data_IF_181927308827
#
_entry.id   IF_181927308827
#
_cell.length_a   1.000
_cell.length_b   1.000
_cell.length_c   1.000
_cell.angle_alpha   90.00
_cell.angle_beta   90.00
_cell.angle_gamma   90.00
#
_symmetry.space_group_name_H-M   'P 1'
#
loop_
_entity.id
_entity.type
_entity.pdbx_description
1 polymer ?
#
# COMPACT_ATOMS: atom_id res chain seq x y z
N UNK A 1 -20.56 -12.22 -22.56
CA UNK A 1 -18.79 -11.96 -22.55
C UNK A 1 -18.85 -11.28 -21.12
N UNK A 2 -17.35 -11.60 -20.82
CA UNK A 2 -16.95 -11.08 -19.25
C UNK A 2 -17.13 -9.39 -19.39
N UNK A 3 -17.06 -8.81 -20.49
CA UNK A 3 -17.22 -7.34 -20.42
C UNK A 3 -18.55 -7.12 -19.71
N UNK A 4 -19.55 -8.04 -19.68
CA UNK A 4 -21.07 -7.84 -19.72
C UNK A 4 -21.18 -7.86 -18.18
N UNK A 5 -20.24 -8.88 -17.29
CA UNK A 5 -20.31 -9.09 -16.21
C UNK A 5 -19.29 -7.50 -15.26
N UNK A 6 -18.22 -7.75 -16.05
CA UNK A 6 -17.36 -6.32 -15.62
C UNK A 6 -18.28 -4.66 -15.45
N UNK A 7 -19.22 -5.04 -16.92
CA UNK A 7 -20.15 -3.68 -16.91
C UNK A 7 -21.28 -3.58 -16.10
N UNK A 8 -21.72 -4.68 -15.77
CA UNK A 8 -23.11 -4.54 -15.06
C UNK A 8 -23.31 -5.12 -13.75
N UNK A 9 -21.88 -6.24 -12.68
CA UNK A 9 -21.86 -6.25 -11.91
C UNK A 9 -20.77 -5.49 -11.15
N UNK A 10 -21.04 -4.13 -11.40
CA UNK A 10 -20.12 -3.36 -10.74
C UNK A 10 -21.03 -2.07 -10.09
N UNK A 11 -20.37 -1.46 -9.19
CA UNK A 11 -21.08 -0.29 -8.55
C UNK A 11 -20.35 1.13 -9.19
N UNK A 12 -19.44 1.68 -9.94
CA UNK A 12 -19.40 2.59 -10.47
C UNK A 12 -20.33 3.83 -10.48
N UNK A 13 -20.37 4.74 -10.76
CA UNK A 13 -21.00 5.72 -11.00
C UNK A 13 -20.36 6.60 -12.26
N UNK A 14 -21.38 6.62 -13.20
CA UNK A 14 -21.12 8.13 -14.04
C UNK A 14 -21.54 9.48 -13.67
N UNK A 15 -20.85 10.69 -13.48
CA UNK A 15 -21.52 11.39 -12.50
C UNK A 15 -21.11 13.03 -13.38
N UNK A 16 -21.82 13.71 -14.21
CA UNK A 16 -21.05 14.96 -14.93
C UNK A 16 -19.82 14.57 -15.98
N UNK A 17 -19.61 13.37 -16.56
CA UNK A 17 -18.70 12.94 -17.54
C UNK A 17 -17.36 12.31 -16.64
N UNK A 18 -17.44 12.16 -15.26
CA UNK A 18 -16.54 11.67 -14.18
C UNK A 18 -16.97 10.17 -13.41
N UNK A 19 -16.17 9.51 -13.23
CA UNK A 19 -16.62 8.08 -12.78
C UNK A 19 -16.17 8.31 -11.56
N UNK A 20 -17.23 7.68 -10.87
CA UNK A 20 -16.41 7.53 -9.28
C UNK A 20 -17.23 6.40 -8.88
N UNK A 21 -16.09 5.23 -7.77
CA UNK A 21 -16.32 4.51 -7.47
C UNK A 21 -15.18 4.10 -7.02
N UNK A 22 -14.46 2.46 -7.12
CA UNK A 22 -12.87 1.92 -6.19
C UNK A 22 -12.33 1.95 -7.52
N UNK A 23 -10.89 2.28 -7.47
CA UNK A 23 -9.83 1.76 -8.56
C UNK A 23 -10.53 0.98 -9.43
N UNK A 24 -10.47 -0.35 -9.35
CA UNK A 24 -10.90 -1.61 -10.01
C UNK A 24 -11.97 -1.99 -10.48
N UNK A 25 -13.22 -0.88 -9.64
CA UNK A 25 -14.35 -1.28 -10.29
C UNK A 25 -14.55 -0.08 -11.39
N UNK A 26 -14.11 1.01 -11.50
CA UNK A 26 -13.83 2.02 -12.37
C UNK A 26 -12.89 1.59 -13.59
N UNK A 27 -11.78 1.01 -13.55
CA UNK A 27 -11.12 0.36 -14.44
C UNK A 27 -11.87 -0.59 -15.17
N UNK A 28 -12.41 -1.85 -14.95
CA UNK A 28 -13.50 -2.89 -15.02
C UNK A 28 -14.76 -2.23 -15.86
N UNK A 29 -15.14 -0.77 -15.43
CA UNK A 29 -16.36 -0.37 -15.76
C UNK A 29 -15.58 0.14 -17.13
N UNK A 30 -14.63 1.28 -17.42
CA UNK A 30 -14.04 1.88 -18.98
C UNK A 30 -13.83 0.42 -19.92
N UNK A 31 -12.91 -0.44 -19.39
CA UNK A 31 -12.32 -1.62 -19.82
C UNK A 31 -13.65 -2.35 -21.28
N UNK A 32 -15.09 -2.00 -20.16
CA UNK A 32 -15.93 -2.98 -20.54
C UNK A 32 -17.01 -1.74 -21.97
N UNK A 33 -17.03 -0.43 -20.84
CA UNK A 33 -17.72 0.65 -21.89
C UNK A 33 -16.90 0.47 -23.36
N UNK A 34 -15.56 0.52 -23.31
CA UNK A 34 -14.67 0.57 -24.79
C UNK A 34 -15.01 -0.42 -25.72
N UNK A 35 -15.33 -1.61 -24.75
CA UNK A 35 -15.21 -3.14 -25.63
C UNK A 35 -16.19 -3.34 -26.06
N UNK A 36 -17.52 -3.00 -25.27
CA UNK A 36 -18.63 -3.62 -25.77
C UNK A 36 -19.83 -2.05 -25.79
N UNK A 37 -19.97 -0.97 -25.28
CA UNK A 37 -20.20 0.24 -25.47
C UNK A 37 -21.31 0.29 -23.63
N UNK A 38 -22.53 0.49 -23.90
CA UNK A 38 -23.41 0.70 -23.08
C UNK A 38 -24.71 -0.15 -23.26
N UNK A 39 -25.17 -0.92 -22.34
CA UNK A 39 -26.14 -1.65 -22.14
C UNK A 39 -27.58 -1.43 -21.53
N UNK A 40 -28.45 -1.64 -21.84
CA UNK A 40 -29.87 -0.93 -21.30
C UNK A 40 -30.40 -2.79 -20.85
N UNK A 41 -30.15 -2.39 -18.81
CA UNK A 41 -30.68 -3.50 -17.97
C UNK A 41 -31.11 -3.09 -17.12
N UNK A 42 -31.70 -4.05 -16.39
CA UNK A 42 -32.20 -3.38 -15.02
C UNK A 42 -31.96 -5.00 -13.83
N UNK A 43 -31.12 -3.98 -13.11
CA UNK A 43 -30.53 -4.21 -11.41
C UNK A 43 -31.94 -5.01 -10.97
N UNK A 44 -31.91 -5.96 -10.27
CA UNK A 44 -32.70 -6.39 -9.54
C UNK A 44 -33.00 -6.43 -8.26
N UNK A 45 -31.63 -7.62 -7.64
CA UNK A 45 -31.10 -7.65 -6.70
C UNK A 45 -29.77 -7.27 -6.70
N UNK A 46 -29.08 -7.06 -5.30
CA UNK A 46 -27.47 -7.14 -5.60
C UNK A 46 -27.64 -7.96 -3.63
N UNK A 47 -25.97 -8.46 -3.89
CA UNK A 47 -25.51 -9.14 -2.93
C UNK A 47 -24.19 -8.53 -2.82
N UNK A 48 -23.75 -7.53 -2.05
CA UNK A 48 -22.67 -6.75 -2.11
C UNK A 48 -21.54 -7.60 -1.77
N UNK A 49 -20.10 -7.45 -2.19
CA UNK A 49 -18.70 -7.34 -1.49
C UNK A 49 -18.95 -8.17 -0.02
N UNK A 50 -18.78 -9.42 0.30
CA UNK A 50 -18.37 -9.45 1.20
C UNK A 50 -16.85 -10.41 1.66
N UNK A 51 -15.74 -9.59 2.53
CA UNK A 51 -14.84 -10.44 3.05
C UNK A 51 -14.45 -11.55 3.13
N UNK A 52 -15.27 -12.38 3.88
CA UNK A 52 -14.89 -13.76 4.06
C UNK A 52 -15.45 -14.63 2.97
N UNK A 53 -16.52 -14.26 2.16
CA UNK A 53 -17.05 -14.84 0.64
C UNK A 53 -16.25 -14.39 -0.56
N UNK A 54 -15.70 -13.61 -0.44
CA UNK A 54 -14.88 -12.80 -1.43
C UNK A 54 -15.17 -12.66 -2.85
N UNK A 55 -16.49 -12.45 -3.13
CA UNK A 55 -17.23 -12.31 -4.20
C UNK A 55 -18.65 -11.03 -4.12
N UNK A 56 -19.18 -10.55 -4.81
CA UNK A 56 -20.42 -10.08 -4.86
C UNK A 56 -20.78 -10.61 -6.33
N UNK A 57 -22.26 -10.40 -5.88
CA UNK A 57 -23.20 -10.73 -7.13
C UNK A 57 -24.50 -10.11 -7.54
N UNK A 58 -24.95 -10.32 -8.51
CA UNK A 58 -26.55 -9.11 -8.66
C UNK A 58 -27.21 -10.47 -9.54
N UNK A 59 -28.90 -9.61 -9.14
CA UNK A 59 -29.77 -10.55 -10.26
C UNK A 59 -29.66 -9.28 -11.17
N UNK A 60 -29.69 -9.34 -12.35
CA UNK A 60 -29.90 -8.17 -13.59
C UNK A 60 -30.80 -9.11 -14.56
N UNK A 61 -31.95 -8.51 -15.31
CA UNK A 61 -32.55 -8.62 -16.31
C UNK A 61 -32.48 -8.21 -17.40
N UNK A 62 -31.68 -8.62 -18.48
CA UNK A 62 -31.43 -7.98 -20.06
C UNK A 62 -32.24 -8.71 -21.06
N UNK A 63 -32.63 -8.12 -21.96
CA UNK A 63 -33.81 -8.21 -23.15
C UNK A 63 -34.88 -9.51 -22.29
N UNK A 64 -34.84 -10.45 -22.82
CA UNK A 64 -36.12 -11.59 -22.37
C UNK A 64 -35.58 -12.40 -21.01
N UNK A 65 -34.89 -12.28 -20.67
CA UNK A 65 -33.96 -13.02 -19.84
C UNK A 65 -33.29 -12.25 -18.16
N UNK A 66 -33.28 -13.28 -17.51
CA UNK A 66 -32.81 -12.49 -15.98
C UNK A 66 -31.13 -13.79 -16.08
N UNK A 67 -30.01 -12.47 -15.76
CA UNK A 67 -29.24 -13.38 -14.97
C UNK A 67 -28.80 -13.23 -13.71
N UNK A 68 -27.92 -14.16 -13.00
CA UNK A 68 -27.18 -14.00 -11.78
C UNK A 68 -25.69 -13.54 -12.51
N UNK A 69 -25.23 -12.37 -12.02
CA UNK A 69 -23.81 -12.08 -12.92
C UNK A 69 -22.82 -12.22 -11.26
N UNK A 70 -21.84 -12.83 -11.68
CA UNK A 70 -20.71 -13.07 -10.08
C UNK A 70 -19.14 -12.06 -10.58
N UNK A 71 -18.61 -12.03 -9.59
CA UNK A 71 -17.47 -11.52 -9.92
C UNK A 71 -16.49 -11.57 -8.44
N UNK A 72 -15.41 -11.88 -8.36
CA UNK A 72 -14.56 -12.19 -7.10
C UNK A 72 -13.19 -12.64 -6.84
N UNK A 73 -12.79 -12.64 -5.94
CA UNK A 73 -11.24 -13.74 -5.73
C UNK A 73 -11.85 -14.94 -6.79
N UNK A 74 -10.52 -15.81 -7.57
CA UNK A 74 -10.70 -16.42 -7.98
C UNK A 74 -10.94 -17.91 -8.05
N UNK A 75 -10.33 -18.32 -6.20
CA UNK A 75 -10.94 -18.96 -5.32
C UNK A 75 -11.94 -18.90 -5.10
N UNK A 76 -12.64 -18.15 -4.95
CA UNK A 76 -14.30 -17.92 -4.42
C UNK A 76 -15.23 -18.14 -5.29
N UNK A 77 -14.95 -18.04 -6.79
CA UNK A 77 -15.48 -17.97 -8.34
C UNK A 77 -15.77 -19.40 -8.39
N UNK A 78 -13.98 -19.96 -8.85
CA UNK A 78 -13.98 -21.23 -8.84
C UNK A 78 -14.79 -22.55 -8.37
N UNK A 79 -15.00 -22.23 -6.85
CA UNK A 79 -15.78 -22.89 -6.01
C UNK A 79 -17.06 -23.07 -6.23
N UNK A 80 -17.92 -22.05 -7.06
CA UNK A 80 -19.52 -21.91 -7.28
C UNK A 80 -19.57 -21.99 -8.26
N UNK A 81 -18.58 -22.68 -9.10
CA UNK A 81 -18.45 -22.57 -10.77
C UNK A 81 -18.78 -24.47 -11.06
N UNK A 82 -20.32 -25.08 -11.37
CA UNK A 82 -20.06 -26.68 -11.79
C UNK A 82 -20.01 -26.51 -13.12
N UNK A 83 -19.47 -25.59 -14.25
CA UNK A 83 -19.79 -25.37 -15.75
C UNK A 83 -18.71 -24.34 -16.28
N UNK A 84 -17.81 -24.35 -17.20
CA UNK A 84 -17.25 -23.40 -18.23
C UNK A 84 -17.55 -23.36 -19.50
N UNK A 85 -16.56 -22.78 -19.97
CA UNK A 85 -16.71 -22.72 -21.99
C UNK A 85 -15.46 -23.46 -21.67
N UNK A 86 -15.74 -24.32 -23.01
CA UNK A 86 -14.51 -25.25 -24.19
C UNK A 86 -14.91 -24.53 -25.21
N UNK A 87 -14.28 -23.75 -25.51
CA UNK A 87 -14.61 -22.61 -27.31
C UNK A 87 -15.86 -21.92 -27.02
N UNK A 88 -17.05 -22.37 -28.11
CA UNK A 88 -18.29 -22.17 -28.05
C UNK A 88 -19.27 -22.91 -26.74
N UNK A 89 -19.07 -24.22 -26.44
CA UNK A 89 -19.81 -25.11 -25.62
C UNK A 89 -19.39 -24.85 -24.24
N UNK A 90 -20.42 -25.04 -23.29
CA UNK A 90 -20.56 -24.93 -22.19
C UNK A 90 -20.69 -26.22 -21.71
N UNK A 91 -19.54 -26.69 -20.93
CA UNK A 91 -19.29 -28.09 -20.61
C UNK A 91 -18.84 -28.33 -18.62
N UNK A 92 -19.39 -29.50 -18.19
CA UNK A 92 -18.98 -29.99 -17.15
C UNK A 92 -17.43 -29.03 -16.89
N UNK A 93 -17.43 -28.26 -15.28
CA UNK A 93 -16.16 -27.88 -14.91
C UNK A 93 -15.17 -29.12 -14.14
N UNK A 94 -14.93 -29.77 -14.79
CA UNK A 94 -14.28 -30.65 -13.43
C UNK A 94 -13.16 -30.71 -13.56
N UNK A 95 -12.49 -31.65 -12.50
CA UNK A 95 -10.94 -31.12 -11.97
C UNK A 95 -9.69 -31.02 -12.45
N UNK A 96 -9.73 -31.76 -13.77
CA UNK A 96 -8.97 -31.34 -14.71
C UNK A 96 -9.01 -29.59 -15.53
N UNK A 97 -9.73 -29.39 -15.71
CA UNK A 97 -10.28 -27.92 -16.08
C UNK A 97 -10.19 -26.91 -14.82
N UNK A 98 -10.41 -27.31 -13.41
CA UNK A 98 -10.42 -26.50 -12.31
C UNK A 98 -8.74 -26.59 -11.85
N UNK A 99 -7.66 -27.10 -11.89
CA UNK A 99 -6.08 -27.21 -11.90
C UNK A 99 -5.85 -26.37 -13.14
N UNK A 100 -5.73 -26.27 -14.40
CA UNK A 100 -6.05 -25.49 -15.04
C UNK A 100 -5.78 -23.98 -15.17
N UNK A 101 -6.96 -23.75 -14.90
CA UNK A 101 -7.53 -22.64 -14.47
C UNK A 101 -6.97 -21.94 -12.96
N UNK A 102 -6.52 -22.75 -11.92
CA UNK A 102 -5.55 -22.48 -10.94
C UNK A 102 -4.36 -21.52 -11.65
N UNK A 103 -3.41 -22.73 -12.46
CA UNK A 103 -2.17 -22.66 -12.95
C UNK A 103 -2.47 -21.18 -13.59
N UNK A 104 -3.64 -21.07 -14.35
CA UNK A 104 -3.44 -19.75 -15.13
C UNK A 104 -3.95 -18.45 -14.28
N UNK A 105 -4.65 -18.80 -13.31
CA UNK A 105 -4.45 -17.21 -12.52
C UNK A 105 -3.29 -16.97 -11.91
N UNK A 106 -2.51 -18.41 -11.44
CA UNK A 106 -1.07 -18.36 -10.59
C UNK A 106 -0.03 -17.29 -11.82
N UNK A 107 -0.15 -17.84 -12.54
CA UNK A 107 0.67 -17.19 -13.92
C UNK A 107 0.23 -15.50 -14.16
N UNK A 108 -0.91 -15.34 -14.12
CA UNK A 108 -1.19 -13.90 -13.80
C UNK A 108 -1.08 -13.19 -12.99
N UNK A 109 -1.20 -13.66 -11.91
CA UNK A 109 -0.38 -13.36 -10.34
C UNK A 109 0.93 -13.20 -10.58
N UNK A 110 1.52 -14.11 -11.16
CA UNK A 110 3.02 -14.06 -10.68
C UNK A 110 3.58 -12.89 -11.66
N UNK A 111 2.70 -12.36 -12.38
CA UNK A 111 2.96 -10.80 -13.28
C UNK A 111 2.85 -9.43 -12.63
N UNK A 112 2.56 -9.77 -10.97
CA UNK A 112 1.98 -8.83 -10.66
C UNK A 112 0.41 -8.44 -10.77
N UNK A 113 -0.68 -9.15 -11.31
CA UNK A 113 -1.56 -8.79 -11.83
C UNK A 113 -2.74 -9.04 -10.71
N UNK A 114 -3.13 -8.24 -10.28
CA UNK A 114 -4.65 -8.04 -9.23
C UNK A 114 -5.57 -9.07 -10.39
N UNK A 115 -5.60 -10.27 -9.80
CA UNK A 115 -6.98 -11.07 -10.66
C UNK A 115 -8.02 -11.01 -10.37
N UNK A 116 -9.15 -10.94 -11.01
CA UNK A 116 -10.70 -10.93 -10.79
C UNK A 116 -10.80 -12.16 -11.82
N UNK A 117 -11.77 -12.96 -10.92
CA UNK A 117 -13.02 -14.01 -11.54
C UNK A 117 -14.23 -13.85 -11.93
N UNK A 118 -14.86 -14.43 -12.98
CA UNK A 118 -15.97 -13.93 -13.12
C UNK A 118 -17.04 -15.24 -13.75
N UNK A 119 -18.30 -15.19 -13.50
CA UNK A 119 -19.21 -16.55 -13.88
C UNK A 119 -20.69 -16.02 -14.19
N UNK A 120 -21.63 -16.58 -14.47
CA UNK A 120 -23.11 -16.00 -14.46
C UNK A 120 -23.88 -17.39 -14.42
N UNK A 121 -24.76 -17.38 -14.03
CA UNK A 121 -25.93 -17.82 -14.38
C UNK A 121 -27.32 -17.80 -14.98
N UNK A 122 -27.97 -18.51 -15.75
CA UNK A 122 -29.41 -17.94 -16.03
C UNK A 122 -30.51 -18.28 -15.38
N UNK A 123 -31.46 -17.58 -14.72
CA UNK A 123 -32.34 -17.77 -14.01
C UNK A 123 -33.48 -18.44 -14.62
N UNK A 124 -33.81 -19.79 -14.23
CA UNK A 124 -34.89 -20.40 -14.66
C UNK A 124 -36.29 -19.48 -14.73
N UNK A 125 -37.30 -19.30 -15.90
CA UNK A 125 -38.21 -19.14 -15.95
C UNK A 125 -39.28 -19.47 -14.99
N UNK A 126 -40.02 -18.47 -13.70
CA UNK A 126 -40.39 -19.34 -12.38
C UNK A 126 -39.20 -19.36 -11.32
N UNK A 127 -38.66 -19.17 -11.16
CA UNK A 127 -37.54 -19.51 -10.12
C UNK A 127 -37.80 -18.33 -9.35
N UNK A 128 -37.18 -18.26 -8.18
CA UNK A 128 -37.59 -17.24 -6.95
C UNK A 128 -36.13 -17.10 -6.51
N UNK A 129 -35.48 -16.48 -6.58
CA UNK A 129 -33.96 -16.42 -5.13
C UNK A 129 -34.24 -15.74 -4.48
N UNK A 130 -34.21 -16.13 -2.86
CA UNK A 130 -34.87 -15.55 -2.20
C UNK A 130 -33.33 -14.91 -1.25
N UNK A 131 -32.24 -15.90 -1.29
CA UNK A 131 -30.90 -15.38 -0.68
C UNK A 131 -29.29 -16.10 -1.28
N UNK A 132 -28.50 -15.34 -0.98
CA UNK A 132 -26.92 -15.58 -1.57
C UNK A 132 -26.53 -16.99 -2.49
N UNK A 133 -26.73 -17.63 -1.51
CA UNK A 133 -26.66 -19.53 -1.47
C UNK A 133 -27.09 -19.93 -2.89
N UNK A 134 -28.51 -19.49 -3.41
CA UNK A 134 -29.86 -19.88 -4.19
C UNK A 134 -29.26 -18.86 -5.41
N UNK A 135 -28.43 -18.06 -5.31
CA UNK A 135 -28.22 -17.13 -6.37
C UNK A 135 -26.75 -18.04 -6.76
N UNK A 136 -25.68 -17.96 -6.02
CA UNK A 136 -24.64 -18.10 -6.41
C UNK A 136 -24.19 -19.84 -6.97
N UNK A 137 -24.94 -20.24 -7.05
CA UNK A 137 -24.90 -22.20 -7.10
C UNK A 137 -24.72 -22.25 -8.77
N UNK A 138 -24.63 -23.45 -8.85
CA UNK A 138 -24.12 -24.00 -10.72
C UNK A 138 -23.49 -22.92 -11.40
N UNK A 139 -22.75 -21.76 -11.59
CA UNK A 139 -22.19 -21.03 -11.86
C UNK A 139 -21.28 -21.58 -13.35
N UNK A 140 -21.77 -20.77 -14.34
CA UNK A 140 -20.79 -20.83 -15.73
C UNK A 140 -19.33 -20.36 -15.61
N UNK A 141 -18.18 -20.47 -15.08
CA UNK A 141 -17.17 -19.91 -15.16
C UNK A 141 -16.86 -19.13 -16.56
N UNK A 142 -16.44 -18.04 -17.25
CA UNK A 142 -16.43 -17.01 -17.56
C UNK A 142 -14.83 -16.55 -18.02
N UNK A 143 -14.36 -16.99 -16.61
CA UNK A 143 -12.80 -16.42 -17.26
C UNK A 143 -11.91 -15.55 -16.26
N UNK A 144 -11.26 -15.27 -15.88
CA UNK A 144 -10.03 -14.22 -15.29
C UNK A 144 -9.78 -12.76 -16.06
N UNK A 145 -10.08 -11.71 -15.30
CA UNK A 145 -9.65 -10.11 -16.21
C UNK A 145 -8.25 -9.84 -14.74
N UNK A 146 -7.07 -9.87 -15.37
CA UNK A 146 -5.80 -9.24 -14.79
C UNK A 146 -5.87 -7.95 -14.74
N UNK A 147 -5.77 -7.32 -13.75
CA UNK A 147 -5.97 -5.95 -13.60
C UNK A 147 -3.68 -5.70 -13.01
N UNK A 148 -3.64 -4.43 -13.95
CA UNK A 148 -2.13 -3.83 -13.46
C UNK A 148 -2.45 -2.76 -13.10
N UNK A 149 -1.72 -2.35 -12.12
CA UNK A 149 -1.57 -0.82 -10.90
C UNK A 149 0.08 -1.07 -11.03
N UNK A 150 0.62 -0.14 -12.34
CA UNK A 150 1.61 0.05 -12.17
C UNK A 150 2.60 0.59 -11.12
N UNK A 151 3.66 0.40 -10.53
CA UNK A 151 4.83 1.25 -9.52
C UNK A 151 4.52 2.23 -10.67
N UNK A 152 4.51 3.55 -9.66
CA UNK A 152 4.99 5.30 -10.28
C UNK A 152 7.11 5.04 -10.70
N UNK A 153 7.07 5.37 -11.59
CA UNK A 153 8.68 5.10 -12.44
C UNK A 153 9.80 6.04 -11.28
N UNK A 154 9.63 6.60 -10.38
CA UNK A 154 10.47 7.07 -9.87
C UNK A 154 10.29 6.41 -8.67
N UNK A 155 9.55 5.29 -7.87
CA UNK A 155 9.86 4.11 -7.05
C UNK A 155 11.19 3.79 -6.52
N UNK A 156 11.26 3.11 -8.05
CA UNK A 156 13.23 2.41 -7.92
C UNK A 156 13.93 3.09 -7.75
N UNK A 157 14.45 4.27 -8.26
CA UNK A 157 15.57 5.50 -8.02
C UNK A 157 15.30 5.67 -6.51
N UNK A 158 14.26 6.35 -6.25
CA UNK A 158 13.41 6.57 -4.51
C UNK A 158 14.46 5.25 -3.41
N UNK A 159 13.95 3.95 -3.94
CA UNK A 159 14.12 2.63 -3.24
C UNK A 159 16.13 2.64 -3.04
N UNK A 160 16.45 2.71 -4.72
CA UNK A 160 18.39 2.55 -4.47
C UNK A 160 18.46 3.68 -3.92
N UNK A 161 18.16 4.97 -3.51
CA UNK A 161 18.76 6.09 -2.85
C UNK A 161 18.87 5.71 -1.19
N UNK A 162 17.36 5.21 -0.55
CA UNK A 162 17.48 4.88 0.64
C UNK A 162 18.15 3.91 0.67
N UNK A 163 18.78 2.47 -0.02
CA UNK A 163 19.39 1.74 0.04
C UNK A 163 20.39 2.11 0.34
N UNK A 164 21.49 3.32 -0.69
CA UNK A 164 22.44 3.77 -0.48
C UNK A 164 22.54 4.65 0.73
N UNK A 165 21.82 5.49 1.16
CA UNK A 165 21.79 5.86 2.67
C UNK A 165 21.34 5.41 4.05
N UNK A 166 21.63 3.84 3.52
CA UNK A 166 21.65 2.95 4.99
C UNK A 166 20.03 2.41 5.76
N UNK A 167 19.08 2.92 5.05
CA UNK A 167 17.71 2.72 4.91
C UNK A 167 17.48 1.72 4.75
N UNK A 168 16.66 1.06 5.72
CA UNK A 168 16.01 -0.65 4.92
C UNK A 168 14.45 -0.24 4.75
N UNK A 169 14.45 -0.94 3.59
CA UNK A 169 13.07 -0.34 3.45
C UNK A 169 11.90 -2.55 4.19
N UNK A 170 11.05 -2.16 4.15
CA UNK A 170 10.61 -3.44 4.75
C UNK A 170 8.88 -3.22 3.78
N UNK A 171 8.52 -3.69 2.53
CA UNK A 171 7.55 -4.03 2.53
C UNK A 171 6.75 -4.94 3.12
N UNK A 172 5.09 -3.96 3.85
CA UNK A 172 3.72 -4.86 4.47
C UNK A 172 2.69 -4.68 3.79
N UNK A 173 1.99 -5.33 3.03
CA UNK A 173 1.08 -5.48 2.52
C UNK A 173 -0.02 -6.28 2.72
N UNK A 174 -1.61 -5.95 2.44
CA UNK A 174 -2.61 -6.78 2.77
C UNK A 174 -2.68 -7.82 1.29
N UNK A 175 -1.79 -7.81 0.36
CA UNK A 175 -2.18 -8.38 -0.47
C UNK A 175 -1.22 -10.00 -0.37
N UNK A 176 -1.53 -10.62 -1.40
CA UNK A 176 -0.89 -12.21 -1.63
C UNK A 176 0.65 -12.23 -1.85
N UNK A 177 1.03 -13.20 -1.59
CA UNK A 177 2.56 -13.33 -1.40
C UNK A 177 3.29 -13.17 -3.05
N UNK A 178 2.28 -13.83 -3.80
CA UNK A 178 2.88 -13.42 -5.28
C UNK A 178 2.98 -12.11 -6.25
N UNK A 179 1.84 -11.36 -5.66
CA UNK A 179 1.77 -10.53 -6.17
C UNK A 179 2.73 -9.56 -5.43
N UNK A 180 2.64 -9.41 -4.53
CA UNK A 180 3.75 -8.59 -3.59
C UNK A 180 5.32 -8.66 -3.73
N UNK A 181 5.81 -9.48 -4.06
CA UNK A 181 6.97 -10.58 -4.40
C UNK A 181 7.05 -9.63 -6.17
N UNK A 182 5.94 -9.53 -7.11
CA UNK A 182 6.25 -9.29 -8.41
C UNK A 182 6.26 -8.11 -8.61
N UNK A 183 5.50 -7.18 -7.96
CA UNK A 183 5.89 -5.60 -7.23
C UNK A 183 7.22 -5.49 -6.75
N UNK A 184 7.60 -6.13 -6.02
CA UNK A 184 9.19 -5.96 -5.07
C UNK A 184 9.83 -5.52 -5.66
N UNK A 185 9.86 -6.70 -6.95
CA UNK A 185 10.74 -7.26 -7.99
C UNK A 185 11.01 -6.10 -8.62
N UNK A 186 9.82 -5.77 -9.12
CA UNK A 186 9.64 -4.55 -10.47
C UNK A 186 9.56 -3.08 -9.71
N UNK A 187 9.85 -2.72 -8.63
CA UNK A 187 10.58 -1.87 -7.73
C UNK A 187 11.58 -1.91 -7.42
N UNK A 188 12.82 -2.79 -7.28
CA UNK A 188 13.85 -3.07 -7.20
C UNK A 188 14.19 -3.21 -6.03
N UNK A 189 12.75 -3.38 -4.95
CA UNK A 189 13.02 -3.54 -3.26
C UNK A 189 13.59 -5.03 -3.45
N UNK A 190 13.44 -5.99 -3.94
CA UNK A 190 14.25 -7.48 -3.96
C UNK A 190 14.65 -7.51 -5.40
N UNK A 191 16.58 -7.87 -4.81
CA UNK A 191 17.15 -8.22 -5.93
C UNK A 191 17.46 -9.41 -6.01
N UNK A 192 17.50 -10.43 -4.61
CA UNK A 192 17.77 -11.92 -4.98
C UNK A 192 16.88 -12.84 -4.69
N UNK A 193 17.08 -13.08 -3.26
CA UNK A 193 16.01 -13.77 -2.39
C UNK A 193 15.22 -13.08 -1.20
N UNK A 194 14.01 -13.03 -1.56
CA UNK A 194 13.51 -13.03 -0.40
C UNK A 194 12.80 -13.15 0.98
N UNK A 195 12.85 -12.64 2.00
CA UNK A 195 12.12 -13.95 2.82
C UNK A 195 10.37 -13.43 2.69
N UNK A 196 9.29 -14.61 2.67
CA UNK A 196 8.22 -13.58 2.75
C UNK A 196 7.70 -14.80 3.66
N UNK A 197 7.22 -14.12 4.49
CA UNK A 197 6.28 -13.89 6.04
C UNK A 197 4.59 -13.47 5.63
N UNK A 198 3.64 -14.92 5.29
CA UNK A 198 1.89 -14.65 5.21
C UNK A 198 1.25 -14.51 7.03
N UNK A 199 0.52 -13.37 6.45
CA UNK A 199 -0.11 -12.84 7.71
C UNK A 199 -0.29 -14.35 8.82
N UNK A 200 -0.96 -15.54 8.08
CA UNK A 200 -1.08 -16.61 8.91
C UNK A 200 0.14 -17.70 9.66
N UNK A 201 1.35 -17.05 9.53
CA UNK A 201 2.69 -17.80 9.90
C UNK A 201 2.95 -16.86 10.92
N UNK A 202 2.80 -15.50 10.26
CA UNK A 202 3.03 -14.11 11.13
C UNK A 202 2.59 -13.92 12.55
N UNK A 203 1.49 -15.02 12.80
CA UNK A 203 0.16 -14.90 13.85
C UNK A 203 1.11 -15.83 14.94
N UNK A 204 1.52 -16.73 14.62
CA UNK A 204 2.25 -17.89 14.91
C UNK A 204 3.62 -17.91 15.92
N UNK A 205 4.02 -17.02 15.00
CA UNK A 205 5.52 -16.41 15.72
C UNK A 205 5.78 -15.57 16.77
N UNK A 206 6.75 -15.88 17.04
CA UNK A 206 6.84 -15.22 19.15
C UNK A 206 8.17 -13.88 18.28
N UNK A 207 7.86 -12.72 19.24
CA UNK A 207 8.90 -11.65 19.40
C UNK A 207 10.18 -11.81 18.70
N UNK A 208 10.79 -13.02 19.36
CA UNK A 208 12.33 -13.15 19.01
C UNK A 208 12.19 -13.90 17.36
N UNK A 209 11.51 -14.54 16.99
CA UNK A 209 11.38 -14.93 15.68
C UNK A 209 11.41 -13.86 14.38
N UNK A 210 10.11 -13.25 14.66
CA UNK A 210 9.79 -12.29 14.67
C UNK A 210 11.05 -10.94 13.76
N UNK A 211 12.13 -11.22 15.27
CA UNK A 211 13.49 -10.02 14.79
C UNK A 211 13.84 -11.11 14.20
N UNK A 212 14.20 -12.54 13.94
CA UNK A 212 15.54 -12.97 13.13
C UNK A 212 14.97 -13.04 11.75
N UNK A 213 13.84 -13.11 11.55
CA UNK A 213 13.17 -12.35 10.11
C UNK A 213 13.17 -10.96 10.02
N UNK A 214 13.61 -9.87 10.63
CA UNK A 214 13.12 -9.07 10.70
C UNK A 214 14.64 -8.33 10.36
N UNK A 215 15.71 -8.97 11.15
CA UNK A 215 17.18 -9.03 10.67
C UNK A 215 17.82 -9.16 9.39
N UNK A 216 16.74 -9.80 8.30
CA UNK A 216 17.34 -9.99 7.00
C UNK A 216 17.33 -8.93 5.56
N UNK A 217 17.92 -9.23 5.02
CA UNK A 217 17.98 -7.90 3.90
C UNK A 217 16.66 -7.38 3.44
N UNK A 218 15.87 -8.28 3.37
CA UNK A 218 14.93 -8.53 2.30
C UNK A 218 13.86 -9.21 2.45
N UNK A 219 12.81 -8.41 3.11
CA UNK A 219 11.62 -9.03 3.50
C UNK A 219 10.45 -8.38 3.17
N UNK A 220 9.01 -9.30 3.03
CA UNK A 220 8.09 -8.90 2.44
C UNK A 220 7.30 -9.57 4.00
N UNK A 221 6.12 -8.67 4.06
CA UNK A 221 4.83 -9.32 5.06
C UNK A 221 3.66 -9.07 4.12
N UNK A 222 2.98 -10.34 3.78
CA UNK A 222 2.01 -10.49 2.99
C UNK A 222 0.86 -10.77 3.46
N UNK A 223 -0.69 -10.58 3.18
CA UNK A 223 -1.68 -10.92 4.05
C UNK A 223 -2.05 -10.52 4.86
N UNK A 224 -1.15 -9.30 5.45
CA UNK A 224 -1.05 -8.38 6.83
C UNK A 224 -2.09 -7.74 7.25
N UNK A 225 -3.04 -7.93 8.00
CA UNK A 225 -4.16 -6.69 8.69
C UNK A 225 -3.13 -5.87 9.46
N UNK A 226 -3.79 -4.69 9.93
CA UNK A 226 -3.64 -3.60 10.62
C UNK A 226 -2.47 -3.78 12.00
N UNK A 227 -2.98 -4.62 12.70
CA UNK A 227 -2.46 -5.51 13.99
C UNK A 227 -0.84 -5.77 13.82
N UNK A 228 -0.97 -6.45 12.47
CA UNK A 228 0.36 -7.04 12.37
C UNK A 228 1.62 -5.67 11.82
N UNK A 229 0.99 -5.09 11.39
CA UNK A 229 1.82 -4.04 10.70
C UNK A 229 2.29 -3.01 12.15
N UNK A 230 1.58 -2.92 12.55
CA UNK A 230 1.42 -2.38 14.54
C UNK A 230 2.56 -3.01 15.46
N UNK A 231 2.74 -4.48 15.48
CA UNK A 231 3.63 -5.69 16.28
C UNK A 231 4.52 -5.17 15.26
N UNK A 232 5.20 -5.32 14.42
CA UNK A 232 6.17 -5.13 13.72
C UNK A 232 7.27 -3.66 13.90
N UNK A 233 6.51 -2.23 14.00
CA UNK A 233 6.57 -1.09 14.68
C UNK A 233 7.32 -1.55 15.58
N UNK A 234 6.59 -2.07 16.76
CA UNK A 234 6.52 -2.30 18.48
C UNK A 234 8.00 -2.91 18.02
N UNK A 235 8.39 -4.45 17.38
CA UNK A 235 9.29 -4.80 17.86
C UNK A 235 10.13 -4.29 17.27
N UNK A 236 10.48 -3.75 16.85
CA UNK A 236 11.89 -2.86 15.83
C UNK A 236 12.22 -1.68 16.71
N UNK A 237 10.86 -0.76 17.30
CA UNK A 237 11.30 -0.07 18.04
C UNK A 237 11.86 -0.22 19.67
N UNK A 238 11.36 -1.89 20.07
CA UNK A 238 11.80 -2.52 21.36
C UNK A 238 13.16 -2.40 21.16
N UNK A 239 13.82 -2.47 19.61
CA UNK A 239 15.32 -3.14 19.88
C UNK A 239 16.36 -1.52 19.34
N UNK A 240 15.69 -0.13 19.74
CA UNK A 240 16.40 0.85 19.15
C UNK A 240 15.98 1.25 18.24
N UNK A 241 15.50 0.67 17.13
CA UNK A 241 15.43 1.13 15.13
C UNK A 241 14.79 2.61 15.32
N UNK A 242 14.69 3.22 14.30
CA UNK A 242 14.08 4.50 13.94
C UNK A 242 13.42 4.26 12.99
N UNK A 243 12.58 4.10 13.22
CA UNK A 243 10.71 3.56 12.34
C UNK A 243 9.83 4.87 11.48
N UNK A 244 10.11 4.83 10.04
CA UNK A 244 9.05 5.15 9.52
C UNK A 244 8.15 4.24 8.66
N UNK A 245 6.76 5.04 9.19
CA UNK A 245 5.78 4.25 8.63
C UNK A 245 4.86 4.76 7.98
N UNK A 246 4.46 4.23 6.36
CA UNK A 246 3.58 5.13 5.56
C UNK A 246 2.10 4.22 5.86
N UNK A 247 1.31 5.17 5.39
CA UNK A 247 -0.56 4.79 5.59
C UNK A 247 -1.31 5.34 4.74
N UNK A 248 -2.53 5.33 4.39
CA UNK A 248 -3.20 5.65 3.85
C UNK A 248 -4.49 5.30 4.73
N UNK A 249 -4.84 4.74 5.46
CA UNK A 249 -6.21 4.23 5.65
C UNK A 249 -6.29 4.77 7.42
N UNK A 250 -8.10 4.77 7.74
CA UNK A 250 -8.17 4.41 9.09
C UNK A 250 -7.27 3.79 10.11
N UNK A 251 -7.33 2.65 9.23
CA UNK A 251 -6.45 1.03 9.77
C UNK A 251 -4.68 0.96 10.02
N UNK A 252 -4.41 2.06 9.45
CA UNK A 252 -2.48 2.65 9.32
C UNK A 252 -2.54 3.38 10.98
N UNK A 253 -3.24 3.85 11.09
CA UNK A 253 -3.17 5.15 12.06
C UNK A 253 -2.91 4.82 13.64
N UNK A 254 -2.95 3.14 13.89
CA UNK A 254 -2.39 3.20 15.00
C UNK A 254 -0.96 2.60 14.68
N UNK A 255 -0.03 2.14 13.67
CA UNK A 255 1.07 2.45 13.30
C UNK A 255 1.70 3.48 12.86
N UNK A 256 0.76 4.64 12.28
CA UNK A 256 1.10 5.70 12.26
C UNK A 256 1.83 6.30 13.06
N UNK A 257 0.92 6.47 13.87
CA UNK A 257 1.06 7.23 15.71
C UNK A 257 2.25 6.59 16.35
N UNK A 258 2.88 5.56 16.36
CA UNK A 258 3.43 4.48 16.71
C UNK A 258 4.78 4.76 16.40
N UNK A 259 5.32 5.07 15.25
CA UNK A 259 6.44 5.02 14.37
C UNK A 259 7.30 6.10 15.19
N UNK A 260 8.38 6.14 14.97
CA UNK A 260 9.46 7.70 15.47
C UNK A 260 8.77 8.84 13.95
N UNK A 261 8.59 8.08 12.90
CA UNK A 261 7.84 9.34 11.96
C UNK A 261 6.79 8.58 11.65
N UNK A 262 5.61 8.93 11.54
CA UNK A 262 4.28 8.26 10.28
C UNK A 262 4.27 9.90 9.11
N UNK A 263 3.68 8.93 8.31
CA UNK A 263 3.58 9.63 7.02
C UNK A 263 2.28 9.09 6.18
N UNK A 264 1.79 10.28 6.13
CA UNK A 264 0.11 9.92 5.61
C UNK A 264 0.17 10.40 3.94
N UNK A 265 -0.44 9.92 3.06
CA UNK A 265 -1.17 10.06 1.86
C UNK A 265 -1.94 11.27 2.15
N UNK A 266 -1.71 12.40 1.21
CA UNK A 266 -2.34 13.72 1.21
C UNK A 266 -3.83 13.64 0.31
N UNK A 267 -3.57 12.88 -0.84
CA UNK A 267 -4.53 13.21 -1.82
C UNK A 267 -5.38 11.46 -1.41
N UNK A 268 -4.88 10.21 -1.42
CA UNK A 268 -5.95 9.53 -1.02
C UNK A 268 -6.15 9.40 0.32
N UNK A 269 -5.33 9.62 1.44
CA UNK A 269 -4.80 9.57 2.77
C UNK A 269 -6.31 9.95 3.30
N UNK A 270 -7.10 9.38 4.35
CA UNK A 270 -7.97 9.34 5.45
C UNK A 270 -8.02 10.54 6.19
N UNK A 271 -8.47 10.94 6.73
CA UNK A 271 -8.42 12.43 7.72
C UNK A 271 -7.57 11.79 9.00
N UNK A 272 -8.22 10.61 9.23
CA UNK A 272 -7.86 10.01 10.31
C UNK A 272 -6.45 9.56 10.40
N UNK A 273 -5.89 9.03 9.17
CA UNK A 273 -4.70 8.94 8.49
C UNK A 273 -3.53 10.04 9.47
N UNK A 274 -4.17 11.35 8.11
CA UNK A 274 -3.58 12.44 8.37
C UNK A 274 -3.37 12.86 9.54
N UNK A 275 -4.36 13.08 10.08
CA UNK A 275 -4.59 13.51 12.21
C UNK A 275 -3.29 12.17 12.78
N UNK A 276 -3.27 11.17 12.40
CA UNK A 276 -2.32 10.65 13.20
C UNK A 276 -0.74 10.26 12.64
N UNK A 277 -0.38 11.11 11.40
CA UNK A 277 0.74 11.14 10.75
C UNK A 277 1.12 12.38 11.42
N UNK A 278 3.11 12.18 11.16
CA UNK A 278 3.90 13.82 11.28
C UNK A 278 4.06 14.50 10.19
N UNK A 279 3.66 13.95 9.03
CA UNK A 279 4.05 14.40 7.56
C UNK A 279 2.81 14.02 6.92
N UNK A 280 2.17 14.67 5.92
CA UNK A 280 1.41 14.38 4.98
C UNK A 280 1.86 14.49 3.63
N UNK A 281 1.65 13.92 2.38
CA UNK A 281 3.02 13.71 1.16
C UNK A 281 1.44 14.42 0.50
N UNK A 282 1.80 15.86 -0.22
CA UNK A 282 0.77 16.16 -0.79
C UNK A 282 0.34 15.49 -2.21
N UNK A 283 1.70 14.92 -3.31
CA UNK A 283 1.49 14.03 -4.35
C UNK A 283 1.20 12.65 -3.88
N UNK A 284 1.00 12.01 -2.58
CA UNK A 284 1.02 10.81 -2.63
C UNK A 284 2.46 9.65 -3.08
N UNK A 285 3.24 10.53 -3.24
CA UNK A 285 4.15 9.86 -4.20
C UNK A 285 5.99 9.77 -2.60
N UNK A 286 6.32 8.01 -3.06
CA UNK A 286 7.34 7.82 -1.80
C UNK A 286 8.24 8.31 -2.29
N UNK A 287 8.71 8.80 -3.34
CA UNK A 287 10.24 10.02 -3.84
C UNK A 287 10.25 11.19 -2.70
N UNK A 288 8.45 11.45 -2.08
CA UNK A 288 9.02 13.16 -1.54
C UNK A 288 9.82 12.22 -0.02
N UNK A 289 9.13 11.03 -0.03
CA UNK A 289 9.74 10.96 1.32
C UNK A 289 11.07 10.84 1.60
N UNK A 290 11.61 10.32 0.11
CA UNK A 290 13.60 10.62 0.08
C UNK A 290 13.94 11.56 0.09
N UNK A 291 13.34 12.54 -0.61
CA UNK A 291 13.91 13.93 -0.23
C UNK A 291 13.40 14.43 0.74
N UNK A 292 12.71 14.49 1.59
CA UNK A 292 12.56 15.12 2.90
C UNK A 292 13.33 14.29 4.23
N UNK A 293 13.89 13.41 3.98
CA UNK A 293 15.08 12.55 4.31
C UNK A 293 16.42 13.31 4.29
N UNK A 294 16.78 13.52 2.77
CA UNK A 294 18.03 14.54 2.08
C UNK A 294 17.86 15.86 2.48
N UNK A 295 16.71 16.31 2.89
CA UNK A 295 16.65 17.86 3.53
C UNK A 295 16.53 17.75 4.91
N UNK A 296 16.11 16.53 6.04
CA UNK A 296 16.26 16.87 6.75
C UNK A 296 17.56 16.38 7.18
N UNK A 297 18.55 15.92 6.89
CA UNK A 297 19.92 15.22 6.82
C UNK A 297 21.15 16.43 6.21
N UNK A 298 20.15 17.42 5.49
CA UNK A 298 20.77 19.04 5.20
C UNK A 298 21.01 19.62 6.26
N UNK A 299 19.84 19.69 6.52
CA UNK A 299 19.32 20.72 8.02
C UNK A 299 20.18 20.18 9.63
N UNK A 300 20.09 18.94 9.68
CA UNK A 300 21.04 18.51 10.61
C UNK A 300 22.68 18.98 10.40
N UNK A 301 23.21 18.42 9.78
CA UNK A 301 24.57 18.84 9.16
C UNK A 301 24.56 20.33 9.13
N UNK A 302 23.51 21.46 8.81
CA UNK A 302 23.59 22.84 9.31
C UNK A 302 23.88 23.05 10.41
N UNK A 303 22.80 22.57 11.19
CA UNK A 303 22.50 22.47 12.69
C UNK A 303 23.98 22.55 13.30
N UNK A 304 24.54 21.39 12.84
CA UNK A 304 26.22 20.88 13.88
C UNK A 304 27.19 21.79 13.59
N UNK A 305 27.02 22.34 11.83
CA UNK A 305 28.09 23.08 11.71
C UNK A 305 27.93 24.27 12.51
N UNK A 306 27.00 25.13 12.62
CA UNK A 306 26.13 26.32 13.37
C UNK A 306 26.70 26.15 14.76
N UNK A 307 26.14 24.95 15.00
CA UNK A 307 26.80 24.81 16.98
C UNK A 307 28.22 24.72 16.99
N UNK A 308 29.21 23.84 16.21
CA UNK A 308 30.53 24.24 15.95
C UNK A 308 31.13 25.13 15.86
N UNK A 309 30.45 26.26 14.89
CA UNK A 309 30.89 28.26 14.77
C UNK A 309 30.46 28.54 16.30
N UNK A 310 29.66 28.67 16.81
CA UNK A 310 29.24 28.89 18.18
C UNK A 310 30.21 28.46 19.15
N UNK A 311 30.30 27.37 19.69
CA UNK A 311 31.56 26.71 20.24
C UNK A 311 32.62 27.39 19.74
N UNK A 312 32.88 27.34 18.30
CA UNK A 312 34.86 28.14 18.37
C UNK A 312 35.02 29.22 18.79
N UNK A 313 33.75 30.16 18.42
CA UNK A 313 33.81 31.45 18.89
C UNK A 313 33.88 31.84 20.30
N UNK A 314 33.21 31.32 21.32
CA UNK A 314 32.39 31.70 22.63
C UNK A 314 33.80 30.86 23.59
N UNK A 315 34.44 29.67 22.89
CA UNK A 315 35.43 28.94 23.88
C UNK A 315 36.58 29.93 24.29
N UNK A 316 37.13 30.56 23.20
CA UNK A 316 38.62 31.19 22.92
C UNK A 316 38.23 32.91 23.86
N UNK A 317 36.74 33.23 23.73
CA UNK A 317 36.76 34.38 24.49
C UNK A 317 36.85 33.77 26.06
N UNK A 318 36.16 32.80 26.67
CA UNK A 318 36.16 32.30 27.74
C UNK A 318 37.69 32.15 28.73
N UNK A 319 38.69 31.65 27.13
CA UNK A 319 40.11 31.87 28.00
C UNK A 319 40.67 32.73 28.67
N UNK A 320 40.49 34.27 27.98
CA UNK A 320 40.85 35.22 28.68
C UNK A 320 40.49 35.38 30.02
N UNK A 321 39.55 34.94 30.60
CA UNK A 321 38.76 35.32 31.70
C UNK A 321 39.13 34.07 32.56
N UNK A 322 39.69 32.95 32.08
CA UNK A 322 39.80 31.84 33.16
C UNK A 322 41.42 32.78 33.32
N UNK A 323 42.32 33.06 32.49
CA UNK A 323 43.51 33.15 33.00
C UNK A 323 43.49 34.86 33.43
N UNK A 324 42.80 35.68 33.57
CA UNK A 324 42.34 36.48 34.27
C UNK A 324 42.15 35.88 36.10
N UNK A 325 41.40 34.89 36.51
CA UNK A 325 41.37 34.62 37.24
C UNK A 325 42.34 34.17 38.40
N UNK A 326 42.88 32.68 37.46
CA UNK A 326 43.82 32.04 37.72
C UNK A 326 45.60 32.36 38.08
N UNK A 327 45.63 33.63 37.08
CA UNK A 327 47.45 33.98 36.75
C UNK A 327 46.97 35.57 37.45
N UNK A 328 45.57 36.56 37.68
CA UNK A 328 45.95 37.52 38.12
C UNK A 328 46.05 38.58 37.15
N UNK A 329 46.59 37.94 36.03
CA UNK A 329 46.96 39.26 35.02
C UNK A 329 44.94 40.52 34.59
N UNK A 330 45.34 41.52 34.54
CA UNK A 330 44.79 42.47 34.22
C UNK A 330 43.28 41.88 33.47
N UNK A 331 42.41 42.35 33.69
CA UNK A 331 41.01 41.97 33.01
C UNK A 331 41.02 42.21 31.23
N UNK A 332 40.72 41.28 30.23
CA UNK A 332 40.95 41.46 29.18
C UNK A 332 40.12 42.11 28.28
N UNK A 333 38.88 41.90 28.46
CA UNK A 333 37.66 42.87 28.17
C UNK A 333 36.35 43.07 28.72
N UNK A 334 36.09 44.04 28.37
CA UNK A 334 35.01 44.32 28.86
C UNK A 334 33.69 43.82 28.90
N UNK A 335 32.87 43.84 28.83
CA UNK A 335 31.18 43.79 28.86
C UNK A 335 30.66 44.41 27.54
N UNK A 336 31.03 45.51 27.52
CA UNK A 336 31.03 46.46 25.77
C UNK A 336 31.40 45.32 24.64
N UNK A 337 32.88 45.29 25.07
CA UNK A 337 33.25 44.64 23.71
C UNK A 337 33.08 43.21 23.49
N UNK A 338 32.87 42.40 24.54
CA UNK A 338 32.44 41.15 24.28
C UNK A 338 31.28 41.22 23.56
N UNK A 339 30.30 42.24 23.57
CA UNK A 339 28.69 42.31 23.07
C UNK A 339 29.06 42.95 21.68
N UNK A 340 30.35 43.68 21.35
CA UNK A 340 30.63 44.60 20.08
C UNK A 340 30.81 43.09 19.67
N UNK A 341 32.16 42.46 20.08
CA UNK A 341 32.45 41.39 19.23
C UNK A 341 31.69 40.00 18.75
N UNK A 342 30.74 39.66 19.89
CA UNK A 342 29.60 38.81 19.60
C UNK A 342 28.93 38.80 18.58
N UNK A 343 27.77 40.69 18.60
CA UNK A 343 27.33 41.27 17.19
C UNK A 343 28.30 41.09 15.81
N UNK A 344 29.54 41.16 15.84
CA UNK A 344 30.05 41.56 14.89
C UNK A 344 30.55 39.53 14.57
N UNK A 345 30.70 38.35 15.19
CA UNK A 345 31.12 37.17 14.72
C UNK A 345 30.07 36.33 14.92
N UNK A 346 28.92 36.31 15.94
CA UNK A 346 28.22 35.63 15.82
C UNK A 346 26.56 35.84 15.09
N UNK A 347 26.53 37.16 14.99
CA UNK A 347 25.22 37.66 14.85
C UNK A 347 25.23 38.17 13.00
N UNK A 348 26.34 38.85 13.00
CA UNK A 348 26.48 39.03 11.38
C UNK A 348 26.68 38.13 9.95
N UNK A 349 27.83 36.76 10.78
CA UNK A 349 27.76 35.56 9.73
C UNK A 349 26.81 34.59 9.86
N UNK A 350 26.39 34.65 11.14
CA UNK A 350 25.18 33.29 10.99
C UNK A 350 23.68 34.05 10.48
#
# INVERSE_FOLDING_TARGET
SLFHISLLCNNTKEAEGNLKGEPTEVALYKAAVDSIGHIENKRLKEFPFDSDRKRMSIINSMRDATYVLAKGAPESILQISSYCFKGKDIVPFNKALEEKSVELYHSLMDQGLRVLAFAYREVKSGEVIANKEEAERDMIFMGFIGLEDPPRPEVAGAIQKCREAGIRIIMITGDGSRTALAIAKEIGLIKEKATIVEGAEFLKMTDSELLDVLSQKEVIFSRMTPKHKLRVVNVLKEQGERVAVTGDGVNDAPALKRADIGVSMGITGTDVAKEASDMVLLDDNFATIVNAIEEGRTVYENIKKFITYIFASNIPEAVPYLAYILLRIPLPLTIMQILAIDLGTDMLPA
#
